data_IF_847563533653
#
_entry.id   IF_847563533653
#
_cell.length_a   1.000
_cell.length_b   1.000
_cell.length_c   1.000
_cell.angle_alpha   90.00
_cell.angle_beta   90.00
_cell.angle_gamma   90.00
#
_symmetry.space_group_name_H-M   'P 1'
#
loop_
_entity.id
_entity.type
_entity.pdbx_description
1 polymer ?
#
# COMPACT_ATOMS: atom_id res chain seq x y z
N UNK A 1 -18.87 -30.69 14.88
CA UNK A 1 -20.09 -29.82 14.11
C UNK A 1 -20.98 -29.24 15.54
N UNK A 2 -20.66 -27.86 15.23
CA UNK A 2 -20.66 -26.57 16.28
C UNK A 2 -21.89 -25.89 15.89
N UNK A 3 -22.79 -25.18 16.92
CA UNK A 3 -24.02 -24.33 16.23
C UNK A 3 -25.12 -25.38 15.95
N UNK A 4 -25.56 -24.00 14.87
CA UNK A 4 -27.27 -23.98 14.92
C UNK A 4 -27.70 -25.44 13.87
N UNK A 5 -26.86 -25.82 13.44
CA UNK A 5 -27.13 -27.00 12.44
C UNK A 5 -27.34 -28.33 13.49
N UNK A 6 -26.17 -28.73 14.68
CA UNK A 6 -26.64 -29.69 15.57
C UNK A 6 -27.97 -29.53 16.27
N UNK A 7 -28.54 -28.74 16.74
CA UNK A 7 -29.96 -28.07 17.32
C UNK A 7 -30.77 -28.49 16.02
N UNK A 8 -30.65 -28.50 14.82
CA UNK A 8 -31.58 -29.02 13.72
C UNK A 8 -32.75 -27.75 13.29
N UNK A 9 -31.90 -26.65 13.71
CA UNK A 9 -32.40 -25.64 13.41
C UNK A 9 -32.39 -24.31 12.02
N UNK A 10 -31.16 -25.24 11.10
CA UNK A 10 -30.71 -25.26 10.19
C UNK A 10 -30.34 -26.32 9.20
N UNK A 11 -30.09 -26.29 8.28
CA UNK A 11 -29.87 -27.14 6.97
C UNK A 11 -29.20 -26.85 6.02
N UNK A 12 -28.07 -26.90 5.50
CA UNK A 12 -27.26 -26.62 4.50
C UNK A 12 -27.79 -27.27 3.10
N UNK A 13 -27.88 -26.63 2.42
CA UNK A 13 -27.49 -27.23 0.48
C UNK A 13 -26.83 -26.71 -0.23
N UNK A 14 -26.05 -27.99 0.02
CA UNK A 14 -24.81 -27.75 -1.27
C UNK A 14 -24.91 -28.32 -2.62
N UNK A 15 -25.47 -27.11 -3.16
CA UNK A 15 -26.16 -27.23 -4.26
C UNK A 15 -24.71 -26.96 -5.68
N UNK A 16 -23.55 -27.28 -6.06
CA UNK A 16 -22.78 -27.66 -6.53
C UNK A 16 -22.37 -28.90 -6.30
N UNK A 17 -22.24 -29.27 -5.29
CA UNK A 17 -21.81 -30.52 -4.49
C UNK A 17 -22.83 -31.79 -4.78
N UNK A 18 -24.28 -30.95 -4.39
CA UNK A 18 -25.34 -32.24 -4.36
C UNK A 18 -25.87 -32.36 -3.26
N UNK A 19 -25.44 -32.39 -1.95
CA UNK A 19 -25.65 -32.36 -0.95
C UNK A 19 -26.12 -31.88 0.29
N UNK A 20 -27.03 -32.43 1.21
CA UNK A 20 -27.35 -31.51 2.59
C UNK A 20 -27.00 -32.38 3.69
N UNK A 21 -26.48 -31.09 4.29
CA UNK A 21 -26.42 -31.18 5.66
C UNK A 21 -27.23 -30.94 6.72
N UNK A 22 -27.70 -31.95 7.64
CA UNK A 22 -28.49 -31.84 8.51
C UNK A 22 -28.19 -32.05 9.64
N UNK A 23 -28.80 -32.30 11.14
CA UNK A 23 -28.65 -32.50 11.99
C UNK A 23 -28.22 -34.07 12.06
N UNK A 24 -29.08 -34.88 11.63
CA UNK A 24 -28.86 -36.15 11.39
C UNK A 24 -28.07 -37.11 10.28
N UNK A 25 -27.23 -35.98 9.76
CA UNK A 25 -26.04 -36.44 8.26
C UNK A 25 -25.19 -37.54 9.07
N UNK A 26 -24.61 -38.48 8.34
CA UNK A 26 -23.90 -39.83 8.57
C UNK A 26 -22.66 -39.00 8.95
N UNK A 27 -21.73 -40.18 9.31
CA UNK A 27 -20.38 -39.66 9.64
C UNK A 27 -19.67 -39.33 8.38
N UNK A 28 -19.89 -40.17 7.24
CA UNK A 28 -19.19 -39.77 6.08
C UNK A 28 -19.29 -38.36 5.34
N UNK A 29 -20.88 -37.99 5.67
CA UNK A 29 -21.18 -36.53 5.14
C UNK A 29 -20.50 -35.67 5.74
N UNK A 30 -20.60 -35.67 6.94
CA UNK A 30 -19.97 -34.64 8.12
C UNK A 30 -18.14 -34.90 7.68
N UNK A 31 -17.76 -36.07 7.88
CA UNK A 31 -16.32 -36.01 7.31
C UNK A 31 -15.91 -35.12 5.81
N UNK A 32 -16.79 -35.49 4.56
CA UNK A 32 -16.83 -34.85 3.31
C UNK A 32 -16.44 -33.53 3.65
N UNK A 33 -17.69 -32.84 4.46
CA UNK A 33 -17.86 -31.53 5.17
C UNK A 33 -16.53 -30.53 5.60
N UNK A 34 -15.70 -31.53 6.07
CA UNK A 34 -14.60 -31.21 7.21
C UNK A 34 -13.57 -31.33 6.24
N UNK A 35 -13.19 -32.07 5.33
CA UNK A 35 -12.28 -31.81 4.32
C UNK A 35 -12.72 -30.68 3.21
N UNK A 36 -13.66 -30.03 2.88
CA UNK A 36 -14.20 -29.28 2.05
C UNK A 36 -14.09 -27.98 2.92
N UNK A 37 -14.28 -27.88 4.12
CA UNK A 37 -13.98 -26.46 5.06
C UNK A 37 -12.34 -26.82 5.15
N UNK A 38 -11.39 -27.93 5.13
CA UNK A 38 -9.94 -28.03 5.31
C UNK A 38 -9.82 -27.24 4.16
N UNK A 39 -9.99 -27.94 2.83
CA UNK A 39 -9.93 -27.40 1.20
C UNK A 39 -9.50 -25.88 1.42
N UNK A 40 -10.87 -25.28 1.63
CA UNK A 40 -11.26 -23.97 1.36
C UNK A 40 -10.27 -23.01 2.16
N UNK A 41 -10.37 -23.33 3.53
CA UNK A 41 -9.09 -22.40 4.24
C UNK A 41 -7.90 -22.52 4.08
N UNK A 42 -7.08 -23.82 3.42
CA UNK A 42 -5.84 -24.03 3.01
C UNK A 42 -5.54 -23.31 1.45
N UNK A 43 -6.58 -23.07 0.71
CA UNK A 43 -6.85 -22.22 -0.35
C UNK A 43 -6.39 -21.12 0.31
N UNK A 44 -6.99 -20.36 1.09
CA UNK A 44 -7.13 -19.11 1.60
C UNK A 44 -5.87 -18.54 2.10
N UNK A 45 -5.06 -19.38 2.32
CA UNK A 45 -3.94 -19.26 3.02
C UNK A 45 -2.80 -19.46 1.84
N UNK A 46 -2.80 -20.47 1.18
CA UNK A 46 -1.97 -20.26 0.09
C UNK A 46 -1.86 -18.85 -0.93
N UNK A 47 -3.17 -18.49 -0.55
CA UNK A 47 -3.53 -17.38 -1.76
C UNK A 47 -2.51 -15.87 -0.76
N UNK A 48 -3.08 -16.27 0.71
CA UNK A 48 -2.41 -15.07 1.19
C UNK A 48 -1.07 -15.26 1.11
N UNK A 49 -0.45 -16.12 1.70
CA UNK A 49 0.98 -16.19 1.57
C UNK A 49 1.80 -16.04 -0.14
N UNK A 50 1.21 -16.60 -0.82
CA UNK A 50 0.96 -16.00 -2.44
C UNK A 50 1.35 -14.79 -2.42
N UNK A 51 0.43 -13.62 -2.03
CA UNK A 51 0.36 -12.42 -2.41
C UNK A 51 1.41 -11.49 -1.59
N UNK A 52 1.64 -12.10 -0.24
CA UNK A 52 2.59 -12.42 0.86
C UNK A 52 4.56 -12.15 -0.11
N UNK A 53 4.38 -13.28 -0.70
CA UNK A 53 5.32 -13.80 -1.27
C UNK A 53 6.05 -12.52 -2.81
N UNK A 54 4.54 -12.50 -3.46
CA UNK A 54 4.85 -11.64 -4.27
C UNK A 54 5.29 -9.74 -4.08
N UNK A 55 4.65 -9.21 -2.53
CA UNK A 55 4.92 -7.85 -2.04
C UNK A 55 6.53 -7.91 -1.82
N UNK A 56 6.56 -9.10 -1.47
CA UNK A 56 8.48 -9.26 -0.63
C UNK A 56 9.32 -9.33 -2.06
N UNK A 57 8.95 -10.10 -3.16
CA UNK A 57 9.56 -9.81 -4.74
C UNK A 57 10.12 -8.48 -5.22
N UNK A 58 8.44 -7.54 -4.78
CA UNK A 58 8.77 -6.32 -5.55
C UNK A 58 9.57 -5.48 -4.66
N UNK A 59 9.52 -5.72 -3.52
CA UNK A 59 10.29 -4.80 -2.35
C UNK A 59 11.93 -4.62 -2.52
N UNK A 60 12.13 -6.39 -2.72
CA UNK A 60 13.22 -6.68 -2.84
C UNK A 60 14.14 -6.01 -4.15
N UNK A 61 13.48 -5.72 -5.60
CA UNK A 61 13.38 -4.94 -6.41
C UNK A 61 13.58 -3.66 -6.50
N UNK A 62 13.56 -2.90 -5.32
CA UNK A 62 13.08 -1.74 -4.98
C UNK A 62 11.56 -0.84 -5.84
N UNK A 63 10.85 -1.76 -6.19
CA UNK A 63 9.57 -1.59 -6.58
C UNK A 63 8.40 -0.81 -5.39
N UNK A 64 7.45 0.27 -6.04
CA UNK A 64 6.77 0.63 -4.86
C UNK A 64 5.37 0.19 -5.03
N UNK A 65 4.69 -0.38 -4.15
CA UNK A 65 3.57 -1.55 -4.09
C UNK A 65 2.08 -0.51 -3.83
N UNK A 66 2.52 0.82 -3.03
CA UNK A 66 1.22 1.30 -2.84
C UNK A 66 0.93 2.54 -4.25
N UNK A 67 -0.24 3.43 -3.96
CA UNK A 67 -0.15 4.69 -4.60
C UNK A 67 1.19 5.17 -4.95
N UNK A 68 1.33 6.30 -5.85
CA UNK A 68 2.67 7.21 -5.78
C UNK A 68 2.44 8.03 -5.54
N UNK A 69 3.90 8.53 -4.28
CA UNK A 69 3.98 10.14 -3.80
C UNK A 69 3.33 11.13 -4.70
N UNK A 70 2.94 12.27 -3.97
CA UNK A 70 3.12 13.55 -4.81
C UNK A 70 4.26 13.99 -5.28
N UNK A 71 3.96 14.18 -6.46
CA UNK A 71 5.58 14.75 -7.29
C UNK A 71 5.73 12.84 -8.91
N UNK A 72 4.86 12.08 -8.11
CA UNK A 72 5.27 11.20 -8.91
C UNK A 72 3.96 10.61 -9.76
N UNK A 73 4.06 9.81 -10.80
CA UNK A 73 3.04 9.44 -11.47
C UNK A 73 2.86 7.55 -11.17
N UNK A 74 1.54 7.23 -11.59
CA UNK A 74 1.38 5.54 -11.27
C UNK A 74 1.98 5.80 -13.06
N UNK A 75 2.58 4.89 -13.62
CA UNK A 75 2.55 3.98 -15.02
C UNK A 75 3.03 2.67 -15.55
N UNK A 76 2.93 2.42 -16.57
CA UNK A 76 2.84 0.91 -16.76
C UNK A 76 4.57 0.48 -17.40
N UNK A 77 5.38 -0.16 -16.94
CA UNK A 77 6.39 -0.53 -17.91
C UNK A 77 6.27 -1.28 -19.05
N UNK A 78 7.12 -1.47 -20.21
CA UNK A 78 6.98 -1.84 -21.59
C UNK A 78 6.63 -3.63 -21.21
N UNK A 79 6.99 -3.77 -19.82
CA UNK A 79 5.91 -5.45 -19.41
C UNK A 79 4.61 -5.13 -19.11
N UNK A 80 3.92 -4.16 -19.21
CA UNK A 80 3.01 -3.86 -18.54
C UNK A 80 2.98 -4.15 -16.63
N UNK A 81 3.83 -4.28 -16.31
CA UNK A 81 3.85 -3.94 -14.57
C UNK A 81 4.01 -2.68 -14.08
N UNK A 82 3.20 -2.52 -12.99
CA UNK A 82 3.11 -1.34 -12.44
C UNK A 82 4.32 -0.47 -12.19
N UNK A 83 4.58 0.86 -12.04
CA UNK A 83 6.05 1.84 -12.20
C UNK A 83 5.19 2.96 -11.90
N UNK A 84 6.17 3.23 -10.94
CA UNK A 84 6.64 5.29 -10.80
C UNK A 84 7.68 5.88 -11.54
N UNK A 85 7.02 7.09 -12.31
CA UNK A 85 7.83 7.95 -12.95
C UNK A 85 7.50 9.34 -12.59
N UNK A 86 8.41 10.31 -12.55
CA UNK A 86 8.49 11.77 -12.38
C UNK A 86 7.58 12.42 -12.42
N UNK A 87 6.20 13.58 -12.27
CA UNK A 87 5.56 14.41 -12.53
C UNK A 87 6.40 15.07 -12.51
N UNK A 88 6.67 15.68 -13.89
CA UNK A 88 7.70 17.15 -14.57
C UNK A 88 7.12 18.46 -13.78
N UNK A 89 6.17 18.45 -13.75
CA UNK A 89 5.20 19.85 -13.12
C UNK A 89 5.55 19.70 -11.57
N UNK A 90 4.79 18.72 -10.88
CA UNK A 90 4.94 18.91 -9.44
C UNK A 90 6.21 18.69 -8.75
N UNK A 91 7.06 17.56 -9.42
CA UNK A 91 8.50 17.08 -8.80
C UNK A 91 9.35 18.49 -8.93
N UNK A 92 9.13 19.34 -10.16
CA UNK A 92 10.06 20.83 -9.76
C UNK A 92 9.52 21.57 -8.77
N UNK A 93 8.18 21.58 -8.18
CA UNK A 93 7.61 22.30 -7.60
C UNK A 93 8.26 21.70 -5.48
N UNK A 94 7.89 20.45 -5.60
CA UNK A 94 8.71 19.67 -4.91
C UNK A 94 9.85 20.05 -4.34
N UNK A 95 10.80 19.59 -4.97
CA UNK A 95 12.33 20.17 -5.29
C UNK A 95 12.55 21.40 -4.41
N UNK A 96 11.84 22.30 -5.11
CA UNK A 96 12.16 24.17 -4.55
C UNK A 96 11.59 23.68 -3.38
N UNK A 97 10.37 23.50 -2.85
CA UNK A 97 10.19 23.43 -1.91
C UNK A 97 10.91 22.90 -0.65
N UNK A 98 11.64 21.96 -0.84
CA UNK A 98 12.32 21.10 0.01
C UNK A 98 13.77 21.80 0.25
N UNK A 99 14.38 22.41 -1.08
CA UNK A 99 15.51 23.19 -1.07
C UNK A 99 15.17 24.76 -0.05
N UNK A 100 13.90 25.08 -0.17
CA UNK A 100 13.48 26.41 1.00
C UNK A 100 13.42 25.60 2.13
N UNK A 101 12.38 24.82 2.30
CA UNK A 101 13.05 24.34 4.03
C UNK A 101 13.77 24.02 4.30
N UNK A 102 14.94 23.40 3.88
CA UNK A 102 16.46 22.92 4.22
C UNK A 102 17.03 24.07 4.69
N UNK A 103 16.80 25.85 4.15
CA UNK A 103 17.44 26.79 4.37
C UNK A 103 16.87 26.94 6.24
N UNK A 104 16.27 26.31 6.28
CA UNK A 104 15.51 26.88 7.71
C UNK A 104 14.95 28.09 8.08
N UNK A 105 14.77 29.18 7.29
CA UNK A 105 14.33 30.22 7.25
C UNK A 105 12.86 30.25 7.06
N UNK A 106 12.36 28.86 6.84
CA UNK A 106 10.85 29.02 6.85
C UNK A 106 9.65 28.38 7.60
N UNK A 107 8.87 29.48 8.11
CA UNK A 107 8.04 28.21 9.17
C UNK A 107 7.21 27.23 7.93
N UNK A 108 6.92 26.52 8.60
CA UNK A 108 5.41 25.41 7.59
C UNK A 108 4.61 26.02 7.12
N UNK A 109 4.06 27.19 7.47
CA UNK A 109 2.86 27.99 7.01
C UNK A 109 3.42 28.93 6.54
N UNK A 110 4.57 29.39 6.08
CA UNK A 110 5.05 30.02 4.97
C UNK A 110 4.91 29.07 3.70
N UNK A 111 6.04 27.80 3.85
CA UNK A 111 5.79 26.77 3.02
C UNK A 111 4.36 26.05 2.51
N UNK A 112 3.75 26.18 3.25
CA UNK A 112 2.36 25.85 2.58
C UNK A 112 1.38 26.99 1.81
N UNK A 113 1.85 28.32 2.01
CA UNK A 113 1.50 29.67 1.15
C UNK A 113 2.42 29.71 -0.15
N UNK A 114 4.06 29.35 0.02
CA UNK A 114 4.83 29.41 -1.38
C UNK A 114 4.37 27.89 -2.49
N UNK A 115 3.64 26.54 -1.41
CA UNK A 115 3.38 25.65 -1.96
C UNK A 115 2.06 26.13 -2.85
N UNK A 116 1.12 26.99 -2.32
CA UNK A 116 -0.04 27.21 -3.14
C UNK A 116 0.08 27.84 -4.41
N UNK A 117 1.28 29.06 -3.94
CA UNK A 117 1.52 30.46 -4.87
C UNK A 117 2.44 29.49 -6.38
N UNK A 118 3.28 28.64 -5.85
CA UNK A 118 3.80 27.68 -7.25
C UNK A 118 2.73 26.60 -7.58
N UNK A 119 1.31 26.76 -6.87
CA UNK A 119 0.64 25.67 -7.86
C UNK A 119 0.33 24.55 -7.71
N UNK A 120 1.24 23.80 -6.60
CA UNK A 120 0.91 22.64 -5.94
C UNK A 120 -0.28 22.01 -5.54
N UNK A 121 -0.98 20.92 -6.40
CA UNK A 121 -1.96 20.40 -6.35
C UNK A 121 -1.78 18.69 -6.12
N UNK A 122 -2.41 18.24 -5.51
CA UNK A 122 -3.06 16.86 -4.75
C UNK A 122 -3.26 16.09 -6.52
N UNK A 123 -3.08 14.84 -6.87
CA UNK A 123 -3.95 13.99 -7.67
C UNK A 123 -5.10 14.11 -8.04
N UNK A 124 -5.68 14.53 -7.06
CA UNK A 124 -7.84 15.29 -6.76
C UNK A 124 -7.57 16.70 -6.90
N UNK A 125 -6.76 17.48 -7.65
CA UNK A 125 -6.80 18.45 -7.65
C UNK A 125 -7.19 19.46 -6.62
N UNK A 126 -6.73 19.47 -5.16
CA UNK A 126 -7.36 20.41 -4.50
C UNK A 126 -5.68 20.58 -3.43
N UNK A 127 -5.75 22.08 -3.30
CA UNK A 127 -4.26 22.75 -2.56
C UNK A 127 -4.33 22.05 -1.74
N UNK A 128 -2.53 21.48 -1.09
CA UNK A 128 -2.17 20.66 -0.14
C UNK A 128 -2.82 22.05 1.63
N UNK A 129 -2.90 21.00 2.60
CA UNK A 129 -2.73 21.59 4.07
C UNK A 129 -1.71 21.62 4.65
N UNK A 130 -1.44 22.23 5.54
CA UNK A 130 -0.13 22.20 6.52
C UNK A 130 0.34 20.72 6.86
N UNK A 131 -0.67 19.51 7.53
CA UNK A 131 -0.88 18.30 7.59
C UNK A 131 0.02 17.56 6.42
N UNK A 132 -0.70 17.68 5.33
CA UNK A 132 -0.36 16.86 4.17
C UNK A 132 1.48 17.70 3.79
N UNK A 133 1.62 18.78 3.84
CA UNK A 133 2.92 18.98 3.15
C UNK A 133 4.13 18.86 4.32
N UNK A 134 3.54 18.58 5.96
CA UNK A 134 4.82 17.91 6.67
C UNK A 134 4.87 16.33 6.71
N UNK A 135 4.11 15.96 6.42
CA UNK A 135 3.79 14.37 6.11
C UNK A 135 4.95 14.49 4.75
N UNK A 136 4.60 15.08 3.33
CA UNK A 136 5.28 15.26 2.70
C UNK A 136 6.63 15.76 2.78
N UNK A 137 7.10 16.41 3.30
CA UNK A 137 8.74 16.70 4.12
C UNK A 137 9.40 15.68 4.37
N UNK A 138 8.68 15.12 5.53
CA UNK A 138 9.24 13.79 5.71
C UNK A 138 9.53 12.64 5.31
N UNK A 139 8.65 12.72 4.08
CA UNK A 139 8.30 10.95 3.09
C UNK A 139 9.86 10.57 2.93
N UNK A 140 10.31 9.55 3.19
CA UNK A 140 11.69 9.13 2.87
C UNK A 140 11.99 8.49 1.18
N UNK A 141 10.87 8.80 0.51
CA UNK A 141 10.57 8.36 -0.92
C UNK A 141 11.36 9.47 -1.63
N UNK A 142 11.61 10.83 -1.33
CA UNK A 142 12.01 11.82 -1.48
C UNK A 142 13.72 11.93 -1.89
N UNK A 143 14.22 11.03 -0.95
CA UNK A 143 15.39 10.37 -1.03
C UNK A 143 15.82 9.09 -1.79
N UNK A 144 15.06 8.74 -2.32
CA UNK A 144 15.47 7.18 -2.53
C UNK A 144 14.93 6.10 -1.97
N UNK A 145 14.32 6.44 -0.14
CA UNK A 145 14.28 4.95 0.32
C UNK A 145 12.55 5.01 0.46
N UNK A 146 11.83 3.82 0.61
CA UNK A 146 10.54 3.61 0.68
C UNK A 146 10.45 3.23 2.16
N UNK A 147 9.24 3.81 2.47
CA UNK A 147 8.88 2.71 4.32
C UNK A 147 7.83 1.72 4.35
N UNK A 148 7.87 0.54 4.34
CA UNK A 148 6.64 -0.15 4.13
C UNK A 148 6.75 -0.98 5.38
N UNK A 149 5.63 -1.04 6.00
CA UNK A 149 5.19 -2.05 7.27
C UNK A 149 6.60 -1.50 8.39
N UNK A 150 6.70 -0.39 8.24
CA UNK A 150 7.92 -0.05 9.80
C UNK A 150 9.40 -0.32 9.28
N UNK A 151 9.87 -0.73 7.88
CA UNK A 151 10.63 -1.32 7.87
C UNK A 151 11.09 0.02 5.86
N UNK A 152 12.72 0.09 6.26
CA UNK A 152 13.33 0.49 5.07
C UNK A 152 14.15 0.46 3.94
N UNK A 153 13.34 0.74 3.45
CA UNK A 153 14.17 -0.53 1.71
C UNK A 153 14.38 0.88 0.50
N UNK A 154 15.50 0.09 -0.17
CA UNK A 154 15.51 0.79 -1.09
C UNK A 154 14.76 1.31 -2.37
N UNK A 155 14.43 2.01 -3.02
CA UNK A 155 13.70 2.30 -4.33
C UNK A 155 14.53 2.45 -5.23
N UNK A 156 14.26 1.83 -6.92
CA UNK A 156 14.72 2.03 -7.62
C UNK A 156 13.97 3.04 -8.96
N UNK A 157 13.23 4.02 -8.51
CA UNK A 157 13.00 5.13 -8.80
C UNK A 157 13.90 6.60 -9.11
N UNK A 158 13.93 7.78 -9.53
CA UNK A 158 14.80 8.72 -10.07
C UNK A 158 14.32 9.57 -8.49
N UNK A 159 15.01 9.86 -7.23
CA UNK A 159 14.76 11.02 -6.38
C UNK A 159 14.42 12.36 -6.97
N UNK A 160 13.71 12.95 -5.96
CA UNK A 160 13.78 13.78 -6.27
C UNK A 160 14.73 15.19 -5.47
N UNK A 161 15.14 14.75 -4.99
CA UNK A 161 16.12 15.10 -3.84
C UNK A 161 17.43 14.14 -3.93
N UNK A 162 18.43 14.55 -4.58
CA UNK A 162 19.91 13.77 -4.56
C UNK A 162 21.18 14.11 -3.30
N UNK A 163 20.92 15.22 -2.75
CA UNK A 163 21.54 15.09 -1.81
C UNK A 163 21.41 15.53 -0.44
N UNK A 164 20.44 14.39 0.00
CA UNK A 164 19.74 14.28 1.59
C UNK A 164 21.19 13.70 1.98
N UNK A 165 21.75 14.62 2.56
CA UNK A 165 22.53 14.16 4.18
C UNK A 165 21.38 14.14 5.14
N UNK A 166 21.28 12.58 5.69
CA UNK A 166 20.47 11.94 6.38
C UNK A 166 21.21 12.71 7.70
N UNK A 167 20.67 13.50 8.32
CA UNK A 167 21.29 14.31 9.68
C UNK A 167 20.44 13.29 10.56
N UNK A 168 21.81 12.51 11.56
CA UNK A 168 21.20 11.49 12.33
C UNK A 168 21.32 12.26 13.69
N UNK A 169 20.29 13.31 13.70
CA UNK A 169 20.66 13.97 14.80
C UNK A 169 19.08 14.53 15.60
N UNK A 170 18.37 13.92 16.76
CA UNK A 170 17.90 14.75 17.04
C UNK A 170 15.90 15.02 16.54
N UNK A 171 15.76 13.92 17.23
CA UNK A 171 14.09 14.38 18.33
C UNK A 171 13.38 12.62 19.04
#
# INVERSE_FOLDING_TARGET
>A
MEGPIKDGKIELHFRTEGYILTKDSQSHEKLVWGMNVLMAQSYVDSLSDNVKRSLDHKLRKGEWIGPAPIGYLNSRDVNGNSTVILDSSRAFIIKKLFEEYATGAYTLGSIVTMAKELGLRSKKNYYLNKTVLHRLMQQPFYYGEMLVKGEMWLHNYPPIITNYKRNIYGM
#
